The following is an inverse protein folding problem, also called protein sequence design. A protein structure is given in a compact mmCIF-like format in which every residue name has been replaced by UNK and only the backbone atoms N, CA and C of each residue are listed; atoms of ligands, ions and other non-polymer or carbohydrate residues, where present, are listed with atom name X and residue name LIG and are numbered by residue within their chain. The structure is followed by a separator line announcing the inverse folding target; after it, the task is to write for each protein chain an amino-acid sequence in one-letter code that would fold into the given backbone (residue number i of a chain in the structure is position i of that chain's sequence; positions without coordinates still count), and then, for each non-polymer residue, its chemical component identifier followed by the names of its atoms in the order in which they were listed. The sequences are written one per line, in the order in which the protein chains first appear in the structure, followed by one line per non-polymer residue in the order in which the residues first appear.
data_IF_107392175332
#
_entry.id   IF_107392175332
#
_cell.length_a   1.000
_cell.length_b   1.000
_cell.length_c   1.000
_cell.angle_alpha   90.00
_cell.angle_beta   90.00
_cell.angle_gamma   90.00
#
_symmetry.space_group_name_H-M   'P 1'
#
loop_
_entity.id
_entity.type
_entity.pdbx_description
1 polymer ?
#
# COMPACT_ATOMS: atom_id res chain seq x y z
N UNK A 1 -15.55 -17.73 7.55
CA UNK A 1 -15.01 -16.93 6.15
C UNK A 1 -15.99 -16.11 5.41
N UNK A 2 -15.39 -14.92 5.48
CA UNK A 2 -16.41 -13.72 5.35
C UNK A 2 -15.37 -13.18 3.83
N UNK A 3 -16.60 -12.96 3.18
CA UNK A 3 -16.30 -13.08 1.61
C UNK A 3 -16.57 -11.43 1.34
N UNK A 4 -15.38 -10.51 1.81
CA UNK A 4 -15.57 -8.96 1.63
C UNK A 4 -16.08 -8.91 0.21
N UNK A 5 -16.67 -8.22 -0.53
CA UNK A 5 -17.54 -7.61 -1.57
C UNK A 5 -17.31 -6.17 -1.93
N UNK A 6 -15.76 -6.08 -2.39
CA UNK A 6 -15.87 -4.78 -2.94
C UNK A 6 -16.09 -3.37 -2.88
N UNK A 7 -16.56 -3.31 -1.91
CA UNK A 7 -17.09 -1.96 -1.05
C UNK A 7 -15.90 -1.52 -0.14
N UNK A 8 -15.07 -0.39 -0.35
CA UNK A 8 -13.74 0.42 -0.28
C UNK A 8 -14.63 0.89 1.24
N UNK A 9 -14.33 -0.01 2.45
CA UNK A 9 -15.25 1.05 3.86
C UNK A 9 -14.96 2.55 3.48
N UNK A 10 -15.01 3.72 4.15
CA UNK A 10 -15.00 5.17 4.10
C UNK A 10 -13.48 5.35 4.76
N UNK A 11 -12.82 4.06 5.52
CA UNK A 11 -11.79 3.94 6.65
C UNK A 11 -10.39 3.35 5.16
N UNK A 12 -10.84 2.81 4.10
CA UNK A 12 -10.14 2.59 2.88
C UNK A 12 -8.89 2.99 2.51
N UNK A 13 -9.67 4.69 1.48
CA UNK A 13 -9.29 5.27 1.53
C UNK A 13 -7.66 5.69 2.48
N UNK A 14 -7.96 5.92 3.74
CA UNK A 14 -7.11 6.43 4.44
C UNK A 14 -5.95 5.33 5.10
N UNK A 15 -6.40 4.28 4.63
CA UNK A 15 -5.34 2.74 4.57
C UNK A 15 -4.57 2.81 3.18
N UNK A 16 -4.81 2.94 2.25
CA UNK A 16 -4.34 3.27 1.03
C UNK A 16 -3.21 4.72 0.81
N UNK A 17 -3.45 5.80 1.73
CA UNK A 17 -2.90 6.64 1.69
C UNK A 17 -1.82 6.53 3.20
N UNK A 18 -1.89 6.01 4.12
CA UNK A 18 -0.84 5.79 4.95
C UNK A 18 0.36 4.80 4.63
N UNK A 19 -0.48 3.78 3.75
CA UNK A 19 0.38 2.52 2.94
C UNK A 19 1.61 3.57 1.81
N UNK A 20 1.39 4.28 0.93
CA UNK A 20 1.84 5.12 0.08
C UNK A 20 2.71 5.77 1.16
N UNK A 21 2.45 6.59 2.19
CA UNK A 21 3.31 7.96 2.87
C UNK A 21 4.52 6.00 3.18
N UNK A 22 3.91 5.45 4.30
CA UNK A 22 4.92 4.74 4.32
C UNK A 22 5.98 3.64 3.40
N UNK A 23 5.28 3.37 2.23
CA UNK A 23 6.16 3.22 0.87
C UNK A 23 7.50 4.01 0.14
N UNK A 24 6.67 5.01 0.36
CA UNK A 24 7.80 6.49 0.17
C UNK A 24 8.88 6.84 1.47
N UNK A 25 8.56 6.42 2.62
CA UNK A 25 9.77 6.64 3.78
C UNK A 25 10.04 5.98 3.88
N UNK A 26 10.45 4.48 3.44
CA UNK A 26 10.91 3.46 3.27
C UNK A 26 12.05 3.72 2.07
N UNK A 27 11.54 4.03 1.43
CA UNK A 27 12.63 4.94 0.06
C UNK A 27 14.24 5.16 0.42
N UNK A 28 15.21 4.98 -0.16
CA UNK A 28 16.05 6.38 0.60
C UNK A 28 15.91 7.66 -0.57
N UNK A 29 16.31 8.28 0.29
CA UNK A 29 15.95 10.14 -0.46
C UNK A 29 16.22 10.29 -1.55
N UNK A 30 17.53 9.23 -2.11
CA UNK A 30 17.56 9.99 -4.00
C UNK A 30 16.54 9.29 -4.42
N UNK A 31 15.50 8.60 -4.14
CA UNK A 31 14.68 7.55 -4.67
C UNK A 31 13.48 7.91 -4.63
N UNK A 32 13.55 9.28 -3.60
CA UNK A 32 12.17 9.55 -3.65
C UNK A 32 11.57 10.85 -4.46
N UNK A 33 11.99 10.21 -5.91
CA UNK A 33 11.84 10.96 -6.81
C UNK A 33 9.80 10.67 -7.25
N UNK A 34 9.40 12.21 -7.78
CA UNK A 34 7.76 11.74 -8.95
C UNK A 34 7.39 10.89 -9.67
N UNK A 35 8.47 10.19 -10.29
CA UNK A 35 8.16 9.16 -10.96
C UNK A 35 8.25 7.40 -9.92
N UNK A 36 8.91 7.58 -9.26
CA UNK A 36 9.06 6.39 -7.94
C UNK A 36 7.95 6.61 -7.02
N UNK A 37 7.45 7.61 -6.81
CA UNK A 37 6.36 8.29 -6.19
C UNK A 37 4.89 7.29 -7.16
N UNK A 38 5.15 8.14 -8.14
CA UNK A 38 3.65 8.04 -9.16
C UNK A 38 3.75 6.18 -9.50
N UNK A 39 4.99 5.54 -9.40
CA UNK A 39 5.02 4.01 -9.73
C UNK A 39 4.76 3.21 -8.06
N UNK A 40 4.79 3.78 -7.44
CA UNK A 40 4.28 3.05 -6.00
C UNK A 40 2.85 3.49 -5.85
N UNK A 41 1.97 4.49 -5.72
CA UNK A 41 0.70 4.63 -6.01
C UNK A 41 0.08 3.91 -7.18
N UNK A 42 0.44 3.82 -8.38
CA UNK A 42 -0.17 2.99 -8.98
C UNK A 42 0.37 1.34 -8.33
N UNK A 43 0.97 1.01 -8.30
CA UNK A 43 1.45 -0.32 -8.04
C UNK A 43 0.05 -0.67 -6.57
N UNK A 44 0.28 0.23 -5.78
CA UNK A 44 -0.83 -0.09 -4.50
C UNK A 44 -2.39 -0.39 -5.06
N UNK A 45 -2.59 1.07 -6.10
CA UNK A 45 -4.29 0.77 -6.69
C UNK A 45 -4.36 -0.20 -7.72
N UNK A 46 -3.60 -0.76 -8.33
CA UNK A 46 -3.59 -2.14 -9.08
C UNK A 46 -3.95 -3.50 -7.89
N UNK A 47 -3.32 -3.38 -6.51
CA UNK A 47 -3.38 -4.68 -5.96
C UNK A 47 -4.98 -4.40 -4.72
N UNK A 48 -5.07 -2.69 -4.90
CA UNK A 48 -6.11 -2.86 -4.46
C UNK A 48 -7.47 -2.81 -4.99
N UNK A 49 -7.29 -3.03 -6.44
CA UNK A 49 -8.10 -2.56 -7.06
C UNK A 49 -8.26 -4.33 -7.66
N UNK A 50 -7.58 -5.38 -7.36
CA UNK A 50 -7.76 -6.81 -7.64
C UNK A 50 -8.31 -7.42 -6.52
N UNK A 51 -8.28 -7.10 -5.04
CA UNK A 51 -9.06 -8.05 -3.91
C UNK A 51 -8.42 -7.38 -2.58
N UNK A 52 -9.42 -6.70 -1.82
CA UNK A 52 -8.77 -6.62 -0.46
C UNK A 52 -7.88 -7.74 0.23
N UNK A 53 -7.72 -8.67 -0.74
CA UNK A 53 -6.77 -10.00 -0.11
C UNK A 53 -5.69 -9.57 -0.32
N UNK A 54 -5.33 -9.33 -1.54
CA UNK A 54 -3.97 -8.46 -2.29
C UNK A 54 -3.47 -7.23 -1.65
N UNK A 55 -4.61 -6.08 -1.26
CA UNK A 55 -3.78 -5.40 -0.01
C UNK A 55 -3.36 -6.11 1.49
N UNK A 56 -4.14 -6.59 1.85
CA UNK A 56 -3.85 -7.38 3.45
C UNK A 56 -1.96 -7.73 3.18
N UNK A 57 -2.39 -8.33 1.76
CA UNK A 57 -0.77 -9.20 1.77
C UNK A 57 0.23 -8.17 1.83
N UNK A 58 0.23 -7.15 1.06
CA UNK A 58 1.12 -6.13 0.37
C UNK A 58 1.19 -5.18 2.15
N UNK A 59 0.21 -5.07 2.63
CA UNK A 59 0.97 -4.55 4.20
C UNK A 59 1.48 -5.75 5.02
N UNK A 60 1.18 -6.71 4.83
CA UNK A 60 2.05 -7.61 6.03
C UNK A 60 3.26 -8.23 5.19
N UNK A 61 3.77 -7.88 3.99
CA UNK A 61 4.96 -8.24 3.38
C UNK A 61 5.35 -6.49 3.31
N UNK A 62 5.19 -5.20 3.67
CA UNK A 62 5.83 -4.28 4.24
C UNK A 62 6.29 -4.32 5.40
N UNK A 63 5.35 -4.82 6.43
CA UNK A 63 5.76 -4.57 7.74
C UNK A 63 6.44 -5.58 8.35
N UNK A 64 6.60 -6.73 7.62
CA UNK A 64 8.23 -7.82 7.44
C UNK A 64 8.79 -7.46 6.51
N UNK A 65 9.08 -6.70 6.02
CA UNK A 65 10.22 -6.23 5.31
C UNK A 65 10.73 -4.68 5.84
N UNK A 66 9.91 -3.92 6.61
CA UNK A 66 10.67 -2.84 7.27
C UNK A 66 11.31 -3.24 8.47
N UNK A 67 12.51 -2.41 8.68
CA UNK A 67 13.17 -2.94 10.13
C UNK A 67 12.91 -2.46 10.85
N UNK A 68 12.26 -3.94 11.99
CA UNK A 68 12.40 -3.47 13.14
C UNK A 68 13.32 -2.46 13.68
N UNK A 69 13.07 -1.10 13.94
CA UNK A 69 13.51 -0.26 14.44
C UNK A 69 14.33 -0.75 15.90
#
# INVERSE_FOLDING_TARGET
MQQHNGIFDPEDPSVLGTMFDKAVTALPASMRTPENRTAIAKLILERAATSEAGLASLISLMDAISPAA
#
